data_IF_116613089912
#
_entry.id   IF_116613089912
#
_cell.length_a   1.000
_cell.length_b   1.000
_cell.length_c   1.000
_cell.angle_alpha   90.00
_cell.angle_beta   90.00
_cell.angle_gamma   90.00
#
_symmetry.space_group_name_H-M   'P 1'
#
loop_
_entity.id
_entity.type
_entity.pdbx_description
1 polymer ?
#
# COMPACT_ATOMS: atom_id res chain seq x y z
N UNK A 1 -5.98 18.83 -14.11
CA UNK A 1 -5.08 17.98 -13.17
C UNK A 1 -3.77 17.73 -13.60
N UNK A 2 -2.65 17.85 -12.58
CA UNK A 2 -1.38 17.32 -13.18
C UNK A 2 -1.61 15.44 -12.99
N UNK A 3 -1.71 14.51 -13.58
CA UNK A 3 -1.45 13.19 -14.05
C UNK A 3 -0.47 13.04 -13.55
N UNK A 4 0.43 13.17 -12.08
CA UNK A 4 1.71 13.51 -11.39
C UNK A 4 1.81 12.21 -10.27
N UNK A 5 0.68 11.61 -9.92
CA UNK A 5 0.83 10.59 -8.76
C UNK A 5 2.24 9.67 -8.58
N UNK A 6 2.34 8.31 -9.66
CA UNK A 6 3.29 7.81 -9.92
C UNK A 6 4.33 8.67 -9.96
N UNK A 7 4.71 9.92 -9.78
CA UNK A 7 6.06 10.33 -9.64
C UNK A 7 6.54 10.43 -8.52
N UNK A 8 5.61 9.99 -7.59
CA UNK A 8 5.51 10.13 -5.57
C UNK A 8 5.66 9.01 -5.47
N UNK A 9 4.71 8.11 -5.57
CA UNK A 9 4.73 6.98 -5.31
C UNK A 9 5.53 5.63 -5.21
N UNK A 10 6.49 5.75 -5.85
CA UNK A 10 7.92 4.97 -5.87
C UNK A 10 8.41 5.01 -4.52
N UNK A 11 8.60 6.20 -4.15
CA UNK A 11 9.55 7.23 -2.85
C UNK A 11 8.68 6.53 -1.36
N UNK A 12 7.00 6.82 -1.50
CA UNK A 12 6.33 6.90 -0.32
C UNK A 12 5.34 5.46 -0.29
N UNK A 13 5.38 4.51 -1.05
CA UNK A 13 4.94 3.28 -1.22
C UNK A 13 5.23 2.62 0.27
N UNK A 14 4.70 1.18 0.78
CA UNK A 14 4.75 0.65 2.06
C UNK A 14 6.07 0.51 1.85
N UNK A 15 6.24 -0.53 1.84
CA UNK A 15 8.46 -1.55 1.39
C UNK A 15 8.36 -1.48 0.33
N UNK A 16 9.30 -0.23 -0.37
CA UNK A 16 9.54 -0.69 -1.41
C UNK A 16 10.88 -0.93 -2.20
N UNK A 17 10.91 -2.21 -3.26
CA UNK A 17 11.56 -3.09 -3.54
C UNK A 17 12.63 -2.25 -4.24
N UNK A 18 14.34 -2.79 -4.35
CA UNK A 18 15.34 -2.35 -4.89
C UNK A 18 15.27 -2.15 -6.22
N UNK A 19 14.04 -2.22 -6.92
CA UNK A 19 13.71 -1.57 -8.37
C UNK A 19 12.71 0.02 -8.34
N UNK A 20 12.28 0.01 -7.47
CA UNK A 20 11.14 1.27 -6.75
C UNK A 20 12.46 2.48 -6.86
N UNK A 21 13.65 2.93 -6.98
CA UNK A 21 14.14 3.87 -6.90
C UNK A 21 14.92 4.40 -8.55
N UNK A 22 14.99 3.07 -9.49
CA UNK A 22 14.89 3.23 -10.46
C UNK A 22 13.70 3.87 -11.26
N UNK A 23 12.37 3.33 -10.90
CA UNK A 23 11.08 3.80 -11.72
C UNK A 23 10.76 5.16 -11.29
N UNK A 24 11.27 5.75 -9.81
CA UNK A 24 11.01 7.06 -9.26
C UNK A 24 11.90 7.79 -10.65
N UNK A 25 13.15 7.09 -10.95
CA UNK A 25 13.74 8.61 -12.22
C UNK A 25 13.54 8.24 -13.13
N UNK A 26 12.27 7.47 -13.94
CA UNK A 26 11.76 7.83 -14.82
C UNK A 26 11.26 9.10 -15.24
N UNK A 27 11.10 9.63 -16.66
CA UNK A 27 11.14 11.11 -16.86
C UNK A 27 9.40 11.08 -16.77
N UNK A 28 8.93 12.49 -16.41
CA UNK A 28 8.06 12.88 -16.06
C UNK A 28 6.51 12.30 -16.75
N UNK A 29 7.09 12.56 -18.39
CA UNK A 29 5.92 11.67 -19.15
C UNK A 29 5.51 10.40 -18.89
N UNK A 30 6.63 9.34 -18.63
CA UNK A 30 6.45 8.14 -17.97
C UNK A 30 5.27 7.75 -16.65
N UNK A 31 5.67 8.46 -16.34
CA UNK A 31 5.21 8.79 -14.81
C UNK A 31 3.49 9.30 -15.09
N UNK A 32 2.86 10.36 -15.62
CA UNK A 32 1.78 10.47 -16.21
C UNK A 32 1.28 9.43 -17.03
N UNK A 33 1.87 8.56 -18.03
CA UNK A 33 1.12 7.61 -18.90
C UNK A 33 1.04 6.54 -17.80
N UNK A 34 1.62 6.13 -17.11
CA UNK A 34 0.98 5.29 -15.69
C UNK A 34 0.14 5.45 -14.83
N UNK A 35 0.41 6.65 -14.43
CA UNK A 35 -0.87 7.09 -14.03
C UNK A 35 -2.34 6.96 -14.54
N UNK A 36 -2.29 7.45 -16.23
CA UNK A 36 -3.37 7.58 -16.19
C UNK A 36 -3.87 6.34 -16.99
N UNK A 37 -2.50 4.95 -17.15
CA UNK A 37 -2.89 3.64 -17.38
C UNK A 37 -4.07 3.28 -16.09
N UNK A 38 -3.14 3.38 -14.97
CA UNK A 38 -3.84 2.95 -14.01
C UNK A 38 -5.35 3.35 -13.28
N UNK A 39 -5.27 4.70 -14.04
CA UNK A 39 -7.09 5.20 -13.89
C UNK A 39 -8.03 4.31 -15.10
N UNK A 40 -7.51 4.34 -15.69
CA UNK A 40 -8.03 3.39 -17.37
C UNK A 40 -8.17 1.61 -16.78
N UNK A 41 -7.45 1.13 -16.23
CA UNK A 41 -7.72 0.04 -15.43
C UNK A 41 -8.40 0.19 -14.60
N UNK A 42 -8.57 0.78 -13.66
CA UNK A 42 -9.39 0.70 -12.63
C UNK A 42 -10.66 1.46 -13.01
N UNK A 43 -11.06 2.08 -14.14
CA UNK A 43 -12.75 1.37 -14.67
C UNK A 43 -12.77 0.00 -15.46
N UNK A 44 -11.57 0.16 -16.24
CA UNK A 44 -11.77 -1.62 -17.63
C UNK A 44 -11.97 -2.37 -16.40
N UNK A 45 -11.11 -2.87 -14.72
CA UNK A 45 -11.65 -3.82 -14.30
C UNK A 45 -13.48 -3.91 -13.56
N UNK A 46 -14.03 -2.82 -13.53
CA UNK A 46 -15.59 -2.63 -13.58
C UNK A 46 -15.87 -3.59 -14.58
N UNK A 47 -16.22 -2.96 -15.71
CA UNK A 47 -16.89 -3.68 -17.03
C UNK A 47 -16.21 -4.81 -17.24
N UNK A 48 -15.00 -5.63 -16.82
CA UNK A 48 -14.47 -6.57 -17.28
C UNK A 48 -15.67 -7.63 -16.62
N UNK A 49 -16.16 -7.73 -15.15
CA UNK A 49 -17.30 -8.70 -15.45
C UNK A 49 -18.14 -8.81 -16.11
N UNK A 50 -18.44 -8.38 -17.40
CA UNK A 50 -19.40 -8.21 -18.27
C UNK A 50 -19.27 -9.43 -18.99
N UNK A 51 -20.56 -10.40 -19.40
CA UNK A 51 -20.37 -11.39 -19.99
C UNK A 51 -19.88 -11.56 -21.15
N UNK A 52 -18.83 -11.14 -21.88
CA UNK A 52 -18.14 -10.95 -22.82
C UNK A 52 -16.53 -11.46 -22.93
N UNK A 53 -16.42 -13.01 -23.56
CA UNK A 53 -14.96 -13.06 -23.47
C UNK A 53 -13.90 -12.68 -23.62
N UNK A 54 -13.45 -11.57 -24.97
CA UNK A 54 -12.63 -10.84 -25.03
C UNK A 54 -12.20 -9.97 -23.99
N UNK A 55 -13.42 -9.18 -23.43
CA UNK A 55 -13.23 -7.92 -22.33
C UNK A 55 -12.57 -8.74 -20.92
N UNK A 56 -13.06 -9.83 -20.73
CA UNK A 56 -12.45 -10.69 -19.41
C UNK A 56 -11.50 -10.78 -19.98
N UNK A 57 -10.20 -11.21 -20.69
CA UNK A 57 -9.26 -11.74 -20.92
C UNK A 57 -8.16 -10.49 -20.78
N UNK A 58 -8.84 -9.37 -21.77
CA UNK A 58 -8.35 -7.88 -21.74
C UNK A 58 -7.97 -7.52 -20.28
N UNK A 59 -9.70 -7.44 -19.86
CA UNK A 59 -9.20 -7.33 -18.14
C UNK A 59 -7.85 -7.80 -17.03
N UNK A 60 -8.10 -9.32 -17.29
CA UNK A 60 -7.39 -10.45 -16.64
C UNK A 60 -5.99 -9.63 -16.99
N UNK A 61 -5.42 -9.51 -18.32
CA UNK A 61 -4.23 -8.84 -19.01
C UNK A 61 -3.94 -7.75 -18.12
N UNK A 62 -4.52 -6.90 -18.07
CA UNK A 62 -4.35 -5.53 -17.68
C UNK A 62 -4.05 -5.48 -15.91
N UNK A 63 -5.07 -6.51 -15.36
CA UNK A 63 -5.31 -6.41 -13.96
C UNK A 63 -3.89 -7.16 -13.43
N UNK A 64 -3.76 -8.32 -14.56
CA UNK A 64 -2.26 -8.79 -14.07
C UNK A 64 -1.31 -8.06 -14.26
N UNK A 65 -0.58 -7.70 -15.29
CA UNK A 65 -0.05 -6.86 -15.68
C UNK A 65 0.41 -5.40 -14.77
N UNK A 66 -0.72 -4.91 -14.11
CA UNK A 66 -1.15 -4.10 -13.44
C UNK A 66 -0.23 -4.37 -11.95
N UNK A 67 -0.92 -5.28 -11.62
CA UNK A 67 -0.29 -6.27 -10.26
C UNK A 67 0.88 -6.77 -10.09
N UNK A 68 1.57 -7.26 -11.38
CA UNK A 68 3.47 -7.20 -11.48
C UNK A 68 3.68 -6.16 -11.62
N UNK A 69 3.54 -5.26 -12.26
CA UNK A 69 3.87 -4.00 -11.90
C UNK A 69 4.14 -3.35 -10.21
N UNK A 70 3.18 -3.32 -9.59
CA UNK A 70 3.33 -3.04 -8.70
C UNK A 70 4.27 -4.45 -7.12
N UNK A 71 4.04 -5.24 -7.60
CA UNK A 71 4.76 -6.29 -6.86
C UNK A 71 6.36 -6.22 -7.36
N UNK A 72 6.32 -5.55 -8.80
CA UNK A 72 7.98 -5.34 -9.10
C UNK A 72 8.39 -3.90 -8.17
N UNK A 73 7.72 -2.77 -8.02
CA UNK A 73 8.12 -1.53 -7.75
C UNK A 73 8.48 -1.56 -6.35
N UNK A 74 6.87 -2.52 -5.59
CA UNK A 74 6.63 -2.35 -4.14
C UNK A 74 5.80 -3.70 -3.43
N UNK A 75 6.35 -4.31 -2.03
CA UNK A 75 5.52 -5.34 -1.81
C UNK A 75 4.26 -4.54 -0.98
N UNK A 76 3.32 -5.18 -1.40
CA UNK A 76 1.72 -5.09 -0.90
C UNK A 76 1.59 -6.77 -0.10
N UNK A 77 2.69 -7.30 -0.01
CA UNK A 77 2.28 -8.25 0.81
C UNK A 77 1.44 -9.56 -0.23
N UNK A 78 0.95 -10.33 0.66
CA UNK A 78 0.20 -11.12 -0.47
C UNK A 78 -1.33 -10.67 -0.97
N UNK A 79 -1.21 -9.21 -0.94
CA UNK A 79 -2.84 -8.82 -1.53
C UNK A 79 -2.53 -8.92 -3.03
N UNK A 80 -1.38 -8.39 -3.93
CA UNK A 80 -1.09 -8.68 -5.18
C UNK A 80 -1.59 -9.84 -5.58
N UNK A 81 -0.81 -10.89 -5.14
CA UNK A 81 -0.85 -12.32 -5.36
C UNK A 81 -2.62 -12.74 -5.14
N UNK A 82 -3.26 -12.55 -4.53
CA UNK A 82 -4.65 -12.58 -4.20
C UNK A 82 -5.51 -12.17 -5.20
N UNK A 83 -5.31 -10.64 -5.70
CA UNK A 83 -5.83 -10.04 -6.90
C UNK A 83 -5.60 -10.61 -8.31
N UNK A 84 -4.29 -11.21 -8.62
CA UNK A 84 -3.86 -11.57 -9.49
C UNK A 84 -4.71 -13.55 -9.31
N UNK A 85 -4.83 -14.04 -8.20
CA UNK A 85 -5.11 -15.03 -8.12
C UNK A 85 -6.82 -14.38 -8.46
N UNK A 86 -7.62 -13.89 -7.93
CA UNK A 86 -8.99 -13.71 -8.05
C UNK A 86 -9.14 -13.37 -9.56
N UNK A 87 -8.16 -12.69 -10.36
CA UNK A 87 -8.46 -12.36 -11.78
C UNK A 87 -8.93 -13.29 -12.72
N UNK A 88 -8.15 -14.76 -12.18
CA UNK A 88 -7.96 -15.79 -12.62
C UNK A 88 -9.86 -16.03 -13.06
N UNK A 89 -10.36 -15.74 -12.37
CA UNK A 89 -12.42 -15.68 -12.40
C UNK A 89 -12.66 -15.28 -13.97
N UNK A 90 -11.66 -13.74 -14.36
CA UNK A 90 -12.41 -13.24 -15.62
C UNK A 90 -12.13 -14.23 -16.45
N UNK A 91 -10.97 -15.02 -16.80
CA UNK A 91 -10.52 -16.05 -17.74
C UNK A 91 -12.07 -17.28 -18.14
N UNK A 92 -12.90 -17.04 -19.45
CA UNK A 92 -13.59 -18.01 -19.57
C UNK A 92 -13.42 -19.11 -19.83
N UNK A 93 -14.03 -20.54 -19.80
CA UNK A 93 -13.74 -21.71 -20.26
C UNK A 93 -13.41 -21.84 -21.37
N UNK A 94 -13.18 -20.91 -22.14
CA UNK A 94 -12.68 -21.27 -23.98
C UNK A 94 -11.57 -19.98 -23.92
N UNK A 95 -10.72 -19.73 -22.65
CA UNK A 95 -9.27 -18.87 -22.65
C UNK A 95 -8.57 -19.46 -23.44
N UNK A 96 -8.11 -18.63 -24.25
CA UNK A 96 -6.61 -19.35 -24.67
C UNK A 96 -5.68 -19.24 -24.23
N UNK A 97 -5.56 -19.07 -22.44
CA UNK A 97 -4.92 -18.47 -22.17
C UNK A 97 -4.64 -20.00 -21.03
N UNK A 98 -5.38 -20.63 -20.92
CA UNK A 98 -5.61 -21.80 -20.07
C UNK A 98 -5.16 -23.20 -20.45
N UNK A 99 -4.41 -24.08 -19.96
CA UNK A 99 -4.47 -25.32 -21.01
C UNK A 99 -5.49 -25.96 -20.45
N UNK A 100 -6.37 -26.23 -21.73
CA UNK A 100 -7.90 -27.27 -21.85
C UNK A 100 -7.69 -28.30 -20.68
N UNK A 101 -7.96 -28.14 -19.77
CA UNK A 101 -8.42 -29.14 -18.40
C UNK A 101 -9.51 -29.87 -18.97
N UNK A 102 -9.23 -31.25 -19.24
CA UNK A 102 -11.05 -32.16 -19.49
C UNK A 102 -12.08 -32.14 -19.20
N UNK A 103 -12.61 -30.70 -18.84
CA UNK A 103 -13.87 -30.70 -18.24
C UNK A 103 -14.42 -29.60 -19.89
N UNK A 104 -14.98 -29.84 -20.34
CA UNK A 104 -16.21 -28.94 -21.16
C UNK A 104 -17.18 -28.66 -20.78
N UNK A 105 -17.73 -27.54 -19.74
CA UNK A 105 -18.84 -27.03 -19.10
C UNK A 105 -19.77 -27.12 -20.26
N UNK A 106 -21.44 -27.34 -19.93
CA UNK A 106 -22.40 -27.36 -20.88
C UNK A 106 -22.26 -25.41 -21.57
N UNK A 107 -22.56 -25.28 -22.69
CA UNK A 107 -22.41 -23.87 -23.12
C UNK A 107 -23.99 -23.61 -23.13
N UNK A 108 -24.84 -22.72 -22.04
CA UNK A 108 -26.05 -22.54 -21.63
C UNK A 108 -25.71 -21.24 -21.02
N UNK A 109 -26.15 -20.09 -22.26
CA UNK A 109 -26.32 -18.46 -22.02
C UNK A 109 -27.21 -18.51 -21.68
N UNK A 110 -27.45 -18.03 -19.86
CA UNK A 110 -28.48 -17.94 -19.66
C UNK A 110 -28.66 -16.70 -19.44
N UNK A 111 -29.52 -15.95 -20.46
CA UNK A 111 -30.22 -14.74 -20.48
C UNK A 111 -30.26 -14.26 -19.47
N UNK A 112 -31.15 -15.14 -18.27
CA UNK A 112 -31.48 -14.53 -16.59
C UNK A 112 -29.81 -14.30 -16.16
N UNK A 113 -28.77 -15.02 -16.20
CA UNK A 113 -26.99 -14.60 -15.47
C UNK A 113 -26.79 -13.26 -16.26
N UNK A 114 -26.77 -13.32 -17.76
CA UNK A 114 -26.75 -11.84 -18.53
C UNK A 114 -27.26 -10.76 -17.42
N UNK A 115 -28.44 -10.77 -17.28
CA UNK A 115 -29.61 -9.58 -17.20
C UNK A 115 -29.39 -9.67 -15.02
N UNK A 116 -29.11 -10.56 -14.92
CA UNK A 116 -28.52 -10.39 -13.71
C UNK A 116 -27.16 -9.34 -12.95
N UNK A 117 -25.64 -10.22 -13.53
CA UNK A 117 -24.65 -9.47 -14.07
C UNK A 117 -24.83 -7.99 -14.64
N UNK A 118 -25.74 -7.27 -15.66
CA UNK A 118 -25.94 -6.09 -15.55
C UNK A 118 -26.53 -5.16 -14.35
N UNK A 119 -27.51 -6.17 -14.21
CA UNK A 119 -28.57 -5.16 -12.42
C UNK A 119 -27.86 -5.11 -11.64
N UNK A 120 -26.75 -5.86 -11.26
CA UNK A 120 -25.09 -5.60 -10.53
C UNK A 120 -24.35 -4.99 -11.21
N UNK A 121 -23.61 -5.06 -12.07
CA UNK A 121 -22.35 -4.63 -12.29
C UNK A 121 -23.00 -2.86 -13.16
N UNK A 122 -23.97 -1.79 -13.51
CA UNK A 122 -24.74 -0.49 -13.89
C UNK A 122 -24.51 -0.16 -12.38
N UNK A 123 -25.37 -0.30 -11.65
CA UNK A 123 -25.91 0.77 -10.22
C UNK A 123 -24.64 0.39 -9.31
N UNK A 124 -23.39 -0.59 -9.29
CA UNK A 124 -21.78 -0.86 -8.61
C UNK A 124 -21.06 0.25 -9.59
N UNK A 125 -20.75 0.18 -10.31
CA UNK A 125 -20.06 1.03 -11.41
C UNK A 125 -20.95 2.48 -11.23
N UNK A 126 -21.63 2.83 -11.37
CA UNK A 126 -22.37 4.52 -11.08
C UNK A 126 -22.18 4.46 -9.45
N UNK A 127 -22.58 3.97 -8.30
CA UNK A 127 -21.92 3.89 -7.33
C UNK A 127 -20.18 4.26 -7.49
N UNK A 128 -19.46 3.27 -7.72
CA UNK A 128 -18.15 3.82 -7.80
C UNK A 128 -17.61 5.26 -8.77
N UNK A 129 -18.27 5.65 -9.93
CA UNK A 129 -18.02 6.71 -10.45
C UNK A 129 -18.81 7.89 -9.57
N UNK A 130 -19.74 7.96 -8.99
CA UNK A 130 -20.46 9.09 -7.97
C UNK A 130 -19.37 9.09 -6.63
N UNK A 131 -18.70 7.94 -6.61
CA UNK A 131 -18.11 8.23 -5.33
C UNK A 131 -16.17 8.53 -5.71
N UNK A 132 -15.86 8.41 -6.74
CA UNK A 132 -14.74 9.04 -7.70
C UNK A 132 -14.74 10.73 -7.26
N UNK A 133 -15.94 10.93 -7.69
CA UNK A 133 -16.16 12.17 -8.05
C UNK A 133 -16.40 13.27 -6.73
N UNK A 134 -16.91 12.45 -6.02
CA UNK A 134 -17.11 13.20 -4.28
C UNK A 134 -15.70 13.17 -3.68
N UNK A 135 -14.55 12.44 -4.27
CA UNK A 135 -12.82 13.29 -3.67
C UNK A 135 -12.80 13.71 -4.83
N UNK A 136 -13.14 14.13 -5.63
CA UNK A 136 -12.38 15.10 -6.54
C UNK A 136 -12.53 16.73 -5.60
N UNK A 137 -12.98 16.38 -4.28
CA UNK A 137 -13.08 17.94 -3.50
C UNK A 137 -13.81 19.13 -3.90
N UNK A 138 -15.16 18.87 -4.53
CA UNK A 138 -16.17 19.62 -5.21
C UNK A 138 -15.78 20.12 -6.71
N UNK A 139 -14.32 19.46 -6.96
CA UNK A 139 -14.40 19.84 -8.42
C UNK A 139 -15.03 19.35 -9.46
N UNK A 140 -16.19 18.35 -9.32
CA UNK A 140 -16.83 17.29 -9.90
C UNK A 140 -18.15 17.63 -9.35
N UNK A 141 -19.03 18.28 -10.16
CA UNK A 141 -20.35 18.46 -9.68
C UNK A 141 -21.44 18.15 -10.12
N UNK A 142 -21.26 16.57 -11.25
CA UNK A 142 -21.97 16.52 -11.69
C UNK A 142 -23.34 15.67 -10.96
N UNK A 143 -22.64 15.02 -9.81
CA UNK A 143 -23.16 13.92 -8.69
C UNK A 143 -23.89 15.17 -7.60
N UNK A 144 -23.68 15.94 -7.45
CA UNK A 144 -24.26 16.41 -5.87
C UNK A 144 -25.88 16.28 -5.65
N UNK A 145 -26.72 15.63 -6.93
CA UNK A 145 -27.93 15.79 -6.53
C UNK A 145 -28.38 14.40 -5.76
N UNK A 146 -27.21 13.37 -5.99
CA UNK A 146 -27.29 12.34 -5.84
C UNK A 146 -26.79 11.86 -4.01
N UNK A 147 -26.02 13.13 -3.88
CA UNK A 147 -25.25 12.88 -2.35
C UNK A 147 -25.58 12.13 -1.31
N UNK A 148 -27.49 12.93 -0.87
CA UNK A 148 -27.96 12.41 0.11
C UNK A 148 -28.09 10.74 0.05
N UNK A 149 -28.52 10.18 -1.16
CA UNK A 149 -28.82 8.88 -1.53
C UNK A 149 -27.41 7.60 -1.90
N UNK A 150 -26.04 8.44 -1.50
CA UNK A 150 -24.95 7.82 -1.60
C UNK A 150 -24.71 7.83 -0.18
N UNK A 151 -25.31 8.88 0.77
CA UNK A 151 -25.22 8.75 2.27
C UNK A 151 -26.02 7.78 2.70
N UNK A 152 -27.04 7.72 2.66
CA UNK A 152 -28.48 6.79 3.03
C UNK A 152 -27.51 5.46 2.73
N UNK A 153 -27.25 5.11 1.95
CA UNK A 153 -26.17 3.64 0.79
C UNK A 153 -25.39 3.43 1.81
N UNK A 154 -24.78 4.47 2.49
CA UNK A 154 -23.41 4.04 3.04
C UNK A 154 -23.10 3.87 4.90
N UNK A 155 -24.22 4.84 5.13
CA UNK A 155 -24.31 5.32 6.70
C UNK A 155 -25.72 4.14 7.41
N UNK A 156 -26.86 4.33 6.39
CA UNK A 156 -28.03 3.34 6.70
C UNK A 156 -27.63 2.02 6.63
N UNK A 157 -27.24 1.40 4.74
CA UNK A 157 -27.35 0.59 4.81
C UNK A 157 -26.02 -0.35 4.47
N UNK A 158 -24.57 0.48 4.87
CA UNK A 158 -23.71 0.18 4.97
C UNK A 158 -23.18 -0.99 3.49
N UNK A 159 -23.86 -0.47 2.23
CA UNK A 159 -24.10 -1.27 1.48
C UNK A 159 -22.52 -0.53 0.59
N UNK A 160 -22.25 1.01 0.85
CA UNK A 160 -21.13 1.56 -0.06
C UNK A 160 -20.21 1.82 1.19
N UNK A 161 -18.84 1.84 0.97
CA UNK A 161 -17.58 2.64 2.20
C UNK A 161 -16.91 3.24 2.13
N UNK A 162 -16.52 4.82 2.37
CA UNK A 162 -15.22 5.34 2.06
C UNK A 162 -14.00 5.25 2.17
N UNK A 163 -14.06 3.80 2.85
CA UNK A 163 -12.53 3.11 3.11
C UNK A 163 -11.65 3.21 1.35
N UNK A 164 -10.99 3.77 1.73
CA UNK A 164 -9.85 3.02 0.53
C UNK A 164 -8.42 3.40 1.51
N UNK A 165 -7.42 2.64 1.29
CA UNK A 165 -6.35 2.36 2.07
C UNK A 165 -5.51 2.94 1.78
N UNK A 166 -5.57 4.03 0.51
CA UNK A 166 -4.29 4.85 0.26
C UNK A 166 -5.29 5.79 -0.90
N UNK A 167 -6.12 6.42 -0.15
CA UNK A 167 -7.28 6.96 -1.13
C UNK A 167 -6.47 8.97 -1.16
N UNK A 168 -5.40 9.17 -0.34
CA UNK A 168 -4.79 10.44 -1.01
C UNK A 168 -3.30 9.62 -0.68
N UNK A 169 -2.51 10.22 -1.85
CA UNK A 169 -0.80 10.39 -1.73
C UNK A 169 -0.55 10.61 -0.72
N UNK A 170 0.37 10.89 0.55
CA UNK A 170 1.53 11.10 0.96
C UNK A 170 2.56 11.73 -0.16
N UNK A 171 2.64 13.11 0.26
CA UNK A 171 3.68 13.65 -0.59
C UNK A 171 4.98 13.30 -0.19
N UNK A 172 5.49 12.97 0.91
CA UNK A 172 6.88 12.95 1.80
C UNK A 172 6.63 11.35 2.26
N UNK A 173 7.98 10.15 2.08
CA UNK A 173 7.93 9.31 3.18
C UNK A 173 8.11 9.56 4.48
N UNK A 174 7.62 9.57 5.27
CA UNK A 174 7.86 10.11 6.97
C UNK A 174 8.52 8.07 7.37
N UNK A 175 9.29 8.26 7.92
CA UNK A 175 9.83 7.10 8.39
C UNK A 175 9.97 7.22 9.94
N UNK A 176 9.42 6.54 10.80
CA UNK A 176 9.81 5.88 12.50
C UNK A 176 10.98 5.09 12.56
N UNK A 177 12.14 5.84 13.47
CA UNK A 177 13.26 4.83 13.40
C UNK A 177 13.13 4.82 15.04
N UNK A 178 12.94 3.73 15.42
CA UNK A 178 13.29 3.50 17.27
C UNK A 178 14.81 3.37 17.47
N UNK A 179 15.27 3.70 18.39
CA UNK A 179 16.27 3.49 19.01
C UNK A 179 16.42 3.22 20.42
N UNK A 180 17.65 2.44 20.77
CA UNK A 180 17.81 1.37 21.91
C UNK A 180 19.09 2.27 22.32
N UNK A 181 18.89 2.46 24.00
CA UNK A 181 20.28 2.77 24.73
C UNK A 181 20.48 1.77 25.59
N UNK A 182 22.37 1.35 25.68
CA UNK A 182 21.78 0.45 26.95
C UNK A 182 22.98 0.86 28.28
N UNK A 183 23.56 2.08 28.48
CA UNK A 183 24.14 2.98 28.80
C UNK A 183 23.27 4.23 29.30
N UNK A 184 22.32 4.36 28.77
CA UNK A 184 21.62 5.64 28.92
C UNK A 184 22.07 7.07 27.99
N UNK A 185 23.42 7.14 27.37
CA UNK A 185 23.93 7.99 26.75
C UNK A 185 24.45 7.72 25.28
N UNK A 186 24.78 6.37 25.24
CA UNK A 186 24.36 6.04 23.47
C UNK A 186 23.42 5.36 22.67
N UNK A 187 23.18 6.13 21.75
CA UNK A 187 21.82 5.44 20.80
C UNK A 187 22.11 4.76 19.50
N UNK A 188 21.53 3.52 19.74
CA UNK A 188 21.77 2.67 18.51
C UNK A 188 20.20 2.48 18.00
N UNK A 189 20.32 2.52 16.73
CA UNK A 189 19.15 2.47 15.63
C UNK A 189 18.96 1.36 15.23
N UNK A 190 17.27 0.61 15.80
CA UNK A 190 16.96 -0.67 15.40
C UNK A 190 16.49 -0.83 14.28
N UNK A 191 17.17 -1.95 13.54
CA UNK A 191 16.98 -1.98 11.95
C UNK A 191 16.17 -3.01 11.74
N UNK A 192 14.66 -2.43 11.13
CA UNK A 192 13.67 -3.40 11.08
C UNK A 192 14.32 -4.79 9.55
N UNK A 193 13.81 -5.38 9.09
CA UNK A 193 13.97 -6.78 8.32
C UNK A 193 13.79 -6.18 6.84
N UNK A 194 12.83 -5.23 6.52
CA UNK A 194 12.37 -5.39 5.41
C UNK A 194 11.79 -4.25 5.38
N UNK A 195 11.32 -2.90 5.95
CA UNK A 195 11.59 -1.67 6.47
C UNK A 195 12.48 -0.88 5.51
N UNK A 196 12.26 0.28 5.15
CA UNK A 196 13.41 1.12 4.85
C UNK A 196 13.72 1.80 6.32
N UNK A 197 15.14 1.74 6.61
CA UNK A 197 16.08 2.13 7.49
C UNK A 197 17.38 2.57 7.10
N UNK A 198 18.51 1.93 7.08
CA UNK A 198 19.77 1.82 6.67
C UNK A 198 19.39 2.74 4.98
N UNK A 199 19.69 3.79 5.02
CA UNK A 199 20.07 4.76 3.93
C UNK A 199 21.01 3.84 2.68
N UNK A 200 21.60 3.35 3.13
CA UNK A 200 22.73 2.61 1.81
C UNK A 200 22.27 1.14 1.70
N UNK A 201 20.75 0.54 2.24
CA UNK A 201 20.22 -0.87 2.69
C UNK A 201 18.99 -0.87 1.35
N UNK A 202 18.95 -1.10 -0.15
CA UNK A 202 17.55 -1.57 -0.25
C UNK A 202 17.32 -3.14 0.27
N UNK A 203 16.23 -3.03 0.30
CA UNK A 203 15.38 -4.49 0.86
C UNK A 203 14.32 -5.08 0.04
N UNK A 204 14.51 -6.00 0.18
CA UNK A 204 13.36 -7.07 -0.42
C UNK A 204 12.54 -8.14 0.25
N UNK A 205 11.39 -8.07 0.11
CA UNK A 205 9.75 -8.57 0.58
C UNK A 205 10.20 -9.75 -0.06
N UNK A 206 10.20 -11.29 0.62
CA UNK A 206 9.75 -12.10 0.02
C UNK A 206 8.29 -12.30 -0.47
N UNK A 207 8.56 -12.98 -1.87
CA UNK A 207 6.85 -13.00 -2.33
C UNK A 207 5.77 -13.63 -1.59
N UNK A 208 4.78 -13.02 -1.44
CA UNK A 208 3.46 -13.33 -0.49
C UNK A 208 3.63 -12.92 0.68
N UNK A 209 5.02 -12.50 0.98
CA UNK A 209 5.22 -12.41 2.34
C UNK A 209 4.57 -10.73 3.19
N UNK A 210 3.75 -11.10 3.86
CA UNK A 210 3.40 -9.69 4.80
C UNK A 210 4.29 -9.47 6.07
N UNK A 211 5.04 -8.35 6.30
CA UNK A 211 6.04 -8.33 7.20
C UNK A 211 5.23 -7.18 8.35
N UNK A 212 4.10 -7.98 9.08
CA UNK A 212 3.12 -6.93 9.89
C UNK A 212 3.71 -5.69 10.56
N UNK A 213 5.14 -5.90 11.30
CA UNK A 213 5.57 -5.04 12.29
C UNK A 213 6.01 -3.92 11.10
N UNK A 214 6.57 -4.03 10.34
CA UNK A 214 6.97 -3.42 9.18
C UNK A 214 6.55 -2.52 8.52
N UNK A 215 4.98 -2.71 8.11
CA UNK A 215 3.85 -1.97 7.41
C UNK A 215 3.17 -1.58 8.89
N UNK A 216 2.99 -2.13 10.18
CA UNK A 216 2.18 -1.19 10.97
C UNK A 216 3.41 0.31 11.25
N UNK A 217 4.81 -0.40 11.47
CA UNK A 217 5.40 1.42 11.46
C UNK A 217 5.46 1.91 10.54
N UNK A 218 5.38 1.56 9.50
CA UNK A 218 5.05 2.63 8.08
C UNK A 218 3.70 3.24 8.14
N UNK A 219 2.60 2.49 8.62
CA UNK A 219 1.09 3.16 9.20
C UNK A 219 1.44 3.92 10.27
N UNK A 220 2.05 3.96 10.94
CA UNK A 220 2.45 4.81 12.22
C UNK A 220 3.07 6.27 11.95
N UNK A 221 3.86 6.03 11.27
CA UNK A 221 4.58 7.18 10.68
C UNK A 221 3.85 8.65 9.70
N UNK A 222 2.59 7.62 9.19
CA UNK A 222 1.79 8.83 8.27
C UNK A 222 0.66 9.28 9.08
N UNK A 223 0.85 9.34 10.50
CA UNK A 223 -0.41 9.81 11.36
C UNK A 223 -1.08 9.14 12.43
N UNK A 224 -0.13 7.72 12.60
CA UNK A 224 -0.89 7.41 13.58
C UNK A 224 -0.41 7.68 15.23
N UNK A 225 -1.33 7.99 15.94
CA UNK A 225 -1.16 8.94 17.69
C UNK A 225 -1.38 7.95 18.27
N UNK A 226 -0.60 8.01 19.93
CA UNK A 226 -1.30 6.88 20.94
C UNK A 226 -1.44 5.57 20.67
N UNK A 227 -0.81 4.48 19.46
CA UNK A 227 -1.11 3.49 19.31
C UNK A 227 -0.39 2.65 20.71
N UNK A 228 -1.47 1.91 21.52
CA UNK A 228 -1.00 0.98 22.73
C UNK A 228 -0.17 0.03 22.12
N UNK A 229 -0.18 -0.33 20.85
CA UNK A 229 0.83 -1.78 20.74
C UNK A 229 1.93 -1.42 19.99
N UNK A 230 2.26 -0.10 20.35
CA UNK A 230 3.70 1.20 19.91
C UNK A 230 4.00 0.91 21.18
N UNK A 231 3.60 1.45 22.26
CA UNK A 231 3.84 1.42 23.53
C UNK A 231 4.32 -0.22 24.10
N UNK A 232 3.53 -0.99 23.52
CA UNK A 232 3.37 -2.15 24.15
C UNK A 232 4.88 -3.01 23.68
N UNK A 233 4.90 -2.64 22.28
CA UNK A 233 6.73 -2.79 21.92
C UNK A 233 7.90 -2.42 22.21
N UNK A 234 7.75 -1.18 22.58
CA UNK A 234 8.65 -0.45 23.25
C UNK A 234 9.20 -1.23 24.92
N UNK A 235 7.94 -1.41 25.26
CA UNK A 235 8.35 -1.83 26.67
C UNK A 235 8.97 -3.70 26.60
N UNK A 236 8.41 -4.53 25.67
CA UNK A 236 8.86 -5.59 24.99
C UNK A 236 10.12 -5.64 24.76
N UNK A 237 10.57 -4.73 24.12
CA UNK A 237 12.27 -4.50 23.45
C UNK A 237 12.77 -3.85 24.67
N UNK A 238 12.27 -2.95 25.66
CA UNK A 238 13.41 -2.46 27.20
C UNK A 238 13.48 -4.03 28.15
N UNK A 239 12.53 -4.87 28.01
CA UNK A 239 12.17 -6.20 28.60
C UNK A 239 13.44 -7.18 27.85
N UNK A 240 13.93 -7.07 26.91
CA UNK A 240 14.56 -7.81 26.43
C UNK A 240 13.92 -9.29 25.73
N UNK A 241 12.53 -9.14 25.26
CA UNK A 241 11.83 -10.16 24.83
C UNK A 241 12.30 -10.96 23.69
N UNK A 242 13.04 -12.07 23.48
CA UNK A 242 13.51 -12.88 22.20
C UNK A 242 12.12 -12.91 21.58
N UNK A 243 10.50 -12.46 21.52
CA UNK A 243 9.65 -13.14 20.44
C UNK A 243 9.64 -11.62 19.78
N UNK A 244 9.75 -10.15 20.08
CA UNK A 244 9.83 -9.71 19.88
C UNK A 244 11.34 -8.76 18.86
N UNK A 245 12.14 -9.72 19.33
CA UNK A 245 13.59 -9.24 18.80
C UNK A 245 13.53 -9.95 17.50
N UNK A 246 12.87 -10.98 17.98
CA UNK A 246 13.30 -11.79 16.50
C UNK A 246 12.07 -11.72 15.13
N UNK A 247 11.69 -10.08 15.81
CA UNK A 247 11.23 -9.27 14.31
C UNK A 247 11.84 -8.46 13.58
N UNK A 248 12.86 -8.10 14.36
CA UNK A 248 14.18 -7.47 13.52
C UNK A 248 15.40 -8.20 13.28
N UNK A 249 16.31 -6.93 12.73
CA UNK A 249 17.54 -7.84 12.48
C UNK A 249 18.03 -7.61 13.69
N UNK A 250 19.17 -8.97 13.42
CA UNK A 250 20.10 -9.34 14.79
C UNK A 250 20.31 -7.89 15.16
N UNK A 251 20.46 -8.22 16.49
CA UNK A 251 21.17 -6.67 17.32
C UNK A 251 22.57 -6.97 17.71
N UNK A 252 23.59 -6.29 17.38
CA UNK A 252 24.47 -5.88 18.17
C UNK A 252 25.39 -6.56 19.20
N UNK A 253 24.58 -6.29 20.19
CA UNK A 253 24.32 -6.24 21.63
C UNK A 253 23.50 -7.64 22.31
N UNK A 254 23.77 -8.81 23.00
CA UNK A 254 22.90 -9.40 24.08
C UNK A 254 22.47 -8.76 24.84
N UNK A 255 23.03 -7.36 25.07
CA UNK A 255 22.75 -6.85 26.22
C UNK A 255 21.22 -6.20 26.38
N UNK A 256 20.46 -6.38 27.87
CA UNK A 256 19.03 -5.65 28.37
C UNK A 256 19.29 -4.30 28.16
N UNK A 257 18.70 -2.97 26.86
CA UNK A 257 18.26 -1.97 26.80
C UNK A 257 17.75 -1.08 27.89
N UNK A 258 18.28 0.11 28.56
CA UNK A 258 17.69 0.74 29.65
C UNK A 258 16.99 1.83 29.47
N UNK A 259 16.56 2.32 28.18
CA UNK A 259 15.81 3.08 27.63
C UNK A 259 15.59 2.58 25.79
N UNK A 260 15.03 3.71 25.40
CA UNK A 260 13.92 3.53 24.58
C UNK A 260 13.77 4.98 23.66
N UNK A 261 13.53 5.32 22.43
CA UNK A 261 13.13 6.20 22.21
C UNK A 261 12.76 6.09 20.25
N UNK A 262 11.60 6.93 20.04
CA UNK A 262 11.37 6.57 18.49
C UNK A 262 11.43 8.12 17.83
N UNK A 263 11.92 8.52 16.81
CA UNK A 263 12.23 9.23 16.05
C UNK A 263 11.98 9.06 14.23
N UNK A 264 11.47 10.40 14.10
CA UNK A 264 10.74 10.70 12.82
C UNK A 264 11.62 11.34 11.70
N UNK A 265 11.20 10.77 10.61
CA UNK A 265 12.48 11.32 10.04
C UNK A 265 11.53 11.20 8.44
N UNK A 266 12.36 12.13 7.30
CA UNK A 266 11.88 12.06 6.35
C UNK A 266 12.93 11.62 5.41
N UNK A 267 12.30 10.35 4.30
CA UNK A 267 13.42 9.76 3.20
C UNK A 267 13.30 10.25 1.97
N UNK A 268 14.02 10.23 1.29
CA UNK A 268 14.06 10.79 -0.50
C UNK A 268 14.71 9.54 -0.83
N UNK A 269 14.92 9.80 -2.15
CA UNK A 269 15.60 9.05 -2.95
C UNK A 269 16.59 10.25 -3.37
N UNK A 270 18.33 9.75 -3.86
CA UNK A 270 19.16 10.54 -3.77
C UNK A 270 19.18 10.93 -5.71
N UNK A 271 19.06 12.05 -5.94
CA UNK A 271 19.15 12.78 -6.72
C UNK A 271 20.70 12.42 -8.19
N UNK A 272 21.67 12.05 -7.12
CA UNK A 272 22.78 12.47 -7.77
C UNK A 272 22.90 10.60 -9.20
N UNK A 273 23.77 11.83 -9.89
CA UNK A 273 25.13 9.92 -11.13
C UNK A 273 25.38 9.36 -10.50
N UNK A 274 24.39 8.11 -10.06
CA UNK A 274 25.12 6.67 -9.29
C UNK A 274 24.00 5.57 -9.02
N UNK A 275 24.51 4.95 -8.18
CA UNK A 275 23.38 3.75 -7.55
C UNK A 275 22.28 4.37 -7.05
N UNK A 276 20.78 4.63 -7.08
CA UNK A 276 20.23 5.03 -5.86
C UNK A 276 20.38 4.37 -4.98
N UNK A 277 20.20 5.48 -3.55
CA UNK A 277 20.49 5.27 -2.20
C UNK A 277 19.02 6.41 -1.79
N UNK A 278 18.93 6.24 -0.56
CA UNK A 278 18.40 6.78 0.42
C UNK A 278 19.30 7.63 0.79
N UNK A 279 18.64 9.25 1.02
CA UNK A 279 18.67 9.66 2.12
C UNK A 279 17.57 10.49 2.79
N UNK A 280 18.26 10.56 4.08
CA UNK A 280 17.43 11.14 5.21
C UNK A 280 17.55 12.46 5.91
N UNK A 281 16.59 13.15 6.59
CA UNK A 281 16.71 14.29 7.05
C UNK A 281 15.65 14.42 7.89
N UNK A 282 15.87 15.37 9.52
CA UNK A 282 14.92 15.44 10.36
C UNK A 282 13.46 16.25 9.66
N UNK A 283 12.31 16.26 10.29
CA UNK A 283 11.03 16.58 9.64
C UNK A 283 11.35 18.28 10.17
N UNK A 284 10.73 19.37 8.90
CA UNK A 284 10.80 20.56 9.40
C UNK A 284 10.23 21.38 10.69
N UNK A 285 9.23 19.83 11.11
CA UNK A 285 8.38 20.99 12.05
C UNK A 285 8.83 19.32 13.03
N UNK A 286 9.20 20.14 14.30
CA UNK A 286 9.43 18.77 15.57
C UNK A 286 8.63 18.31 16.33
N UNK A 287 7.91 19.08 15.99
CA UNK A 287 6.58 18.81 16.89
C UNK A 287 5.32 17.59 16.08
N UNK A 288 5.54 17.48 15.22
CA UNK A 288 4.31 16.47 14.21
C UNK A 288 4.85 15.03 14.90
N UNK A 289 4.24 14.46 15.70
CA UNK A 289 3.95 12.93 16.22
C UNK A 289 4.61 12.20 17.48
N UNK A 290 5.93 12.36 17.37
CA UNK A 290 6.53 11.45 18.03
C UNK A 290 7.25 11.88 19.07
N UNK A 291 7.89 13.40 19.05
CA UNK A 291 8.84 14.27 20.32
C UNK A 291 10.31 13.66 20.29
N UNK A 292 10.50 14.39 21.03
CA UNK A 292 11.91 13.41 22.07
C UNK A 292 11.52 12.36 23.42
N UNK A 293 10.42 11.54 22.95
CA UNK A 293 10.06 11.05 24.63
C UNK A 293 10.78 9.68 24.40
N UNK A 294 11.10 9.74 25.97
CA UNK A 294 12.04 8.87 26.17
C UNK A 294 11.56 7.56 27.01
N UNK A 295 11.42 6.29 26.49
CA UNK A 295 10.91 5.28 27.45
C UNK A 295 11.98 4.40 28.18
N UNK A 296 12.02 4.43 29.31
CA UNK A 296 13.14 3.40 30.46
C UNK A 296 12.29 2.81 31.34
N UNK A 297 13.68 1.73 31.68
CA UNK A 297 12.93 0.32 31.93
C UNK A 297 11.86 0.41 33.18
N UNK A 298 12.61 1.59 33.84
CA UNK A 298 12.03 1.42 35.62
C UNK A 298 11.02 2.90 35.36
N UNK A 299 10.31 3.33 34.55
CA UNK A 299 9.91 4.44 34.98
C UNK A 299 8.11 4.41 34.33
N UNK A 300 7.69 2.99 34.24
CA UNK A 300 6.27 2.13 33.90
C UNK A 300 5.88 1.58 34.28
#
# INVERSE_FOLDING_TARGET
>A
AALTALAVHHETQPLPTPLAPWLHRLPMWAHRLATLAGLAIEIVTIVGVLPAPFIGEATFAAVVATQASIVMSGSFGYFNYLSIFLAFALLGDRSLLLPRLWWTPPTSSSTLGTACVLIAVVPCTALYITRAAQYSEGRCRWFEKLDPWLRTAEHTFHVANRFSLFSNMTPQRHELSIELSYDGATWCELECRYKVGDVRRLKLVPPMHMPRLDWRLWLLAQGGRGAPWFDALLRRLLEGSHDVLALLEPLATPAKPVAARARLWVYRYGQGEGEPRWVRQPPEKRDEMFGDVVWRRNES
#
